data_IF_792721162280
#
_entry.id   IF_792721162280
#
_cell.length_a   1.000
_cell.length_b   1.000
_cell.length_c   1.000
_cell.angle_alpha   90.00
_cell.angle_beta   90.00
_cell.angle_gamma   90.00
#
_symmetry.space_group_name_H-M   'P 1'
#
loop_
_entity.id
_entity.type
_entity.pdbx_description
1 polymer ?
#
# COMPACT_ATOMS: atom_id res chain seq x y z
N UNK A 1 1.64 -4.47 -24.06
CA UNK A 1 2.14 -5.22 -23.70
C UNK A 1 1.97 -5.19 -21.89
N UNK A 2 1.22 -6.22 -21.58
CA UNK A 2 0.55 -6.71 -19.97
C UNK A 2 1.55 -6.73 -19.69
N UNK A 3 2.44 -5.33 -18.96
CA UNK A 3 3.39 -5.63 -17.73
C UNK A 3 3.08 -6.70 -17.00
N UNK A 4 4.24 -8.10 -16.89
CA UNK A 4 4.04 -8.75 -15.90
C UNK A 4 3.88 -8.53 -15.08
N UNK A 5 3.11 -8.87 -13.99
CA UNK A 5 2.68 -8.45 -12.72
C UNK A 5 4.18 -8.56 -11.82
N UNK A 6 4.76 -7.79 -11.11
CA UNK A 6 6.33 -8.36 -10.37
C UNK A 6 5.83 -9.86 -9.46
N UNK A 7 7.21 -10.21 -9.18
CA UNK A 7 7.23 -11.47 -9.10
C UNK A 7 6.69 -11.44 -7.14
N UNK A 8 6.90 -10.40 -6.79
CA UNK A 8 6.70 -9.71 -5.28
C UNK A 8 5.27 -9.82 -4.71
N UNK A 9 4.47 -9.10 -6.04
CA UNK A 9 3.07 -8.90 -5.82
C UNK A 9 2.69 -10.23 -6.04
N UNK A 10 3.16 -11.39 -7.02
CA UNK A 10 2.71 -12.91 -7.02
C UNK A 10 2.64 -13.31 -5.64
N UNK A 11 4.01 -13.37 -5.18
CA UNK A 11 4.24 -14.48 -4.16
C UNK A 11 3.27 -13.78 -2.54
N UNK A 12 3.09 -12.31 -2.66
CA UNK A 12 1.92 -12.04 -1.85
C UNK A 12 0.58 -12.23 -1.87
N UNK A 13 0.16 -12.47 -3.21
CA UNK A 13 -1.15 -12.96 -3.46
C UNK A 13 -1.36 -14.52 -3.61
N UNK A 14 -0.20 -15.28 -3.72
CA UNK A 14 0.10 -16.95 -3.62
C UNK A 14 -0.27 -17.26 -2.13
N UNK A 15 0.60 -16.24 -1.41
CA UNK A 15 0.33 -16.40 0.27
C UNK A 15 -1.20 -16.19 0.83
N UNK A 16 -1.86 -14.68 0.26
CA UNK A 16 -3.00 -14.67 0.64
C UNK A 16 -3.80 -15.80 0.03
N UNK A 17 -3.79 -16.33 -0.86
CA UNK A 17 -4.71 -17.91 -1.72
C UNK A 17 -4.53 -19.13 -0.73
N UNK A 18 -3.21 -19.37 0.29
CA UNK A 18 -2.45 -20.04 0.72
C UNK A 18 -3.53 -20.29 2.10
N UNK A 19 -4.15 -19.31 2.71
CA UNK A 19 -5.13 -19.11 3.93
C UNK A 19 -6.37 -19.61 3.42
N UNK A 20 -6.93 -19.76 2.25
CA UNK A 20 -8.57 -19.80 1.68
C UNK A 20 -8.13 -21.53 1.42
N UNK A 21 -6.76 -22.13 1.19
CA UNK A 21 -6.32 -23.62 1.16
C UNK A 21 -6.43 -24.43 2.19
N UNK A 22 -6.81 -23.82 3.22
CA UNK A 22 -7.17 -24.13 4.87
C UNK A 22 -8.01 -24.82 4.94
N UNK A 23 -8.29 -26.36 4.78
CA UNK A 23 -9.40 -26.96 5.23
C UNK A 23 -9.70 -26.72 6.54
N UNK A 24 -8.93 -26.41 7.48
CA UNK A 24 -9.86 -26.23 8.76
C UNK A 24 -9.85 -24.94 8.76
N UNK A 25 -11.56 -24.95 9.77
CA UNK A 25 -12.02 -23.36 9.19
C UNK A 25 -11.54 -22.62 10.75
N UNK A 26 -10.98 -23.19 12.00
CA UNK A 26 -10.44 -22.74 12.98
C UNK A 26 -9.41 -22.27 12.62
N UNK A 27 -8.52 -23.04 12.07
CA UNK A 27 -7.21 -22.72 11.83
C UNK A 27 -7.07 -21.82 11.08
N UNK A 28 -7.99 -21.68 10.06
CA UNK A 28 -7.79 -20.86 8.87
C UNK A 28 -7.94 -19.35 9.69
N UNK A 29 -8.99 -18.94 10.57
CA UNK A 29 -9.82 -18.06 10.93
C UNK A 29 -8.82 -17.29 12.06
N UNK A 30 -8.16 -18.29 12.81
CA UNK A 30 -7.32 -17.65 13.72
C UNK A 30 -5.57 -17.41 13.35
N UNK A 31 -5.35 -18.08 11.89
CA UNK A 31 -3.85 -17.45 11.02
C UNK A 31 -4.43 -16.22 10.38
N UNK A 32 -5.62 -16.12 10.14
CA UNK A 32 -6.41 -15.00 9.21
C UNK A 32 -5.66 -14.07 10.27
N UNK A 33 -6.50 -13.75 11.39
CA UNK A 33 -6.74 -12.84 12.40
C UNK A 33 -5.04 -12.38 12.94
N UNK A 34 -4.39 -13.18 12.90
CA UNK A 34 -2.68 -13.24 12.91
C UNK A 34 -2.14 -11.95 12.20
N UNK A 35 -2.93 -11.98 11.15
CA UNK A 35 -2.12 -11.59 9.67
C UNK A 35 -2.57 -10.13 9.85
N UNK A 36 -4.43 -10.18 9.70
CA UNK A 36 -5.12 -8.63 10.41
C UNK A 36 -4.26 -7.87 10.87
N UNK A 37 -4.13 -8.56 12.05
CA UNK A 37 -4.01 -7.65 13.31
C UNK A 37 -2.29 -6.98 13.12
N UNK A 38 -0.98 -7.58 12.46
CA UNK A 38 -0.47 -7.83 11.65
C UNK A 38 -0.19 -5.96 10.42
N UNK A 39 -1.08 -6.47 9.70
CA UNK A 39 -1.46 -5.41 8.34
C UNK A 39 -0.92 -4.25 8.74
N UNK A 40 -1.45 -3.70 9.85
CA UNK A 40 -0.50 -1.96 10.25
C UNK A 40 0.40 -1.79 10.07
N UNK A 41 1.31 -3.08 10.85
CA UNK A 41 2.96 -2.72 10.37
C UNK A 41 3.06 -3.42 8.68
N UNK A 42 2.47 -4.04 8.38
CA UNK A 42 3.55 -4.60 7.51
C UNK A 42 3.23 -3.82 6.10
N UNK A 43 1.41 -3.46 6.13
CA UNK A 43 1.13 -1.86 5.28
C UNK A 43 2.37 -1.22 5.04
N UNK A 44 2.41 -0.62 6.98
CA UNK A 44 3.62 0.69 7.25
C UNK A 44 4.67 0.51 6.69
N UNK A 45 5.40 -1.06 6.49
CA UNK A 45 6.62 -1.17 5.99
C UNK A 45 6.72 -1.01 4.63
N UNK A 46 5.97 -1.65 3.85
CA UNK A 46 5.48 -1.51 2.40
C UNK A 46 5.67 -0.03 2.07
N UNK A 47 4.90 1.07 2.78
CA UNK A 47 4.79 2.71 2.75
C UNK A 47 6.15 3.19 2.82
N UNK A 48 6.88 2.45 3.99
CA UNK A 48 8.48 2.62 4.02
C UNK A 48 8.89 2.54 2.62
N UNK A 49 9.37 1.43 2.43
CA UNK A 49 9.86 1.17 1.25
C UNK A 49 9.43 1.91 0.15
N UNK A 50 8.03 2.17 -0.11
CA UNK A 50 8.19 2.97 -1.72
C UNK A 50 8.53 4.19 -0.80
N UNK A 51 8.29 4.83 0.01
CA UNK A 51 9.00 6.33 0.65
C UNK A 51 10.25 6.49 -0.25
N UNK A 52 11.39 5.54 0.75
CA UNK A 52 12.34 5.64 0.48
C UNK A 52 13.00 5.05 -1.01
N UNK A 53 12.61 3.93 -2.13
CA UNK A 53 12.71 4.31 -3.29
C UNK A 53 12.05 5.77 -4.27
N UNK A 54 11.26 6.33 -3.68
CA UNK A 54 10.93 7.84 -4.66
C UNK A 54 12.48 8.30 -3.88
N UNK A 55 12.85 8.69 -3.00
CA UNK A 55 13.29 9.45 -2.43
C UNK A 55 14.93 9.16 -2.94
N UNK A 56 15.23 7.92 -3.38
CA UNK A 56 16.53 7.74 -3.80
C UNK A 56 16.18 7.80 -5.42
N UNK A 57 15.13 7.87 -6.12
CA UNK A 57 15.14 8.22 -7.51
C UNK A 57 15.24 9.90 -7.60
N UNK A 58 14.23 10.46 -6.50
CA UNK A 58 14.92 11.74 -6.42
C UNK A 58 16.42 12.53 -6.33
N UNK A 59 16.68 11.82 -5.70
CA UNK A 59 18.31 11.81 -5.44
C UNK A 59 19.40 11.55 -6.46
N UNK A 60 18.76 10.73 -7.44
CA UNK A 60 19.39 9.92 -8.72
C UNK A 60 18.25 11.57 -9.70
N UNK A 61 18.26 12.40 -9.45
CA UNK A 61 17.97 13.32 -10.02
C UNK A 61 16.91 13.51 -10.98
N UNK A 62 16.15 12.52 -10.80
CA UNK A 62 14.33 12.54 -11.53
C UNK A 62 13.20 13.40 -11.03
N UNK A 63 12.63 14.06 -11.67
CA UNK A 63 11.21 15.30 -11.64
C UNK A 63 10.38 14.34 -10.93
N UNK A 64 9.68 15.19 -10.40
CA UNK A 64 8.46 14.35 -9.74
C UNK A 64 7.95 14.07 -10.92
N UNK A 65 7.73 14.57 -11.71
CA UNK A 65 6.77 14.15 -12.91
C UNK A 65 7.42 12.76 -13.57
N UNK A 66 8.81 12.29 -13.65
CA UNK A 66 9.22 11.08 -14.09
C UNK A 66 9.30 10.26 -12.96
N UNK A 67 9.00 10.70 -11.84
CA UNK A 67 8.73 9.71 -10.68
C UNK A 67 7.13 9.39 -10.59
N UNK A 68 6.50 9.89 -11.06
CA UNK A 68 4.71 9.96 -10.79
C UNK A 68 4.36 9.26 -12.12
N UNK A 69 5.46 9.15 -13.36
CA UNK A 69 4.88 8.06 -14.30
C UNK A 69 5.71 6.67 -13.86
N UNK A 70 6.33 7.12 -13.39
CA UNK A 70 7.21 5.26 -12.69
C UNK A 70 6.74 4.68 -12.14
N UNK A 71 5.41 5.65 -10.64
CA UNK A 71 4.61 4.91 -9.82
C UNK A 71 3.40 4.39 -10.34
N UNK A 72 3.34 4.31 -12.25
CA UNK A 72 2.16 3.71 -12.49
C UNK A 72 1.59 5.06 -12.48
N UNK A 73 1.63 6.48 -13.16
CA UNK A 73 1.30 7.29 -13.63
C UNK A 73 0.36 8.37 -12.53
N UNK A 74 0.80 8.48 -11.41
CA UNK A 74 0.48 9.14 -10.51
C UNK A 74 1.06 10.12 -10.85
N UNK A 75 0.46 11.80 -10.35
CA UNK A 75 0.90 13.06 -10.21
C UNK A 75 1.99 13.44 -10.06
N UNK A 76 2.91 14.31 -10.25
CA UNK A 76 4.05 14.50 -9.65
C UNK A 76 4.03 15.26 -7.76
N UNK A 77 2.42 15.90 -7.55
CA UNK A 77 2.42 16.35 -6.21
C UNK A 77 2.22 14.75 -5.43
N UNK A 78 1.57 13.79 -6.19
CA UNK A 78 1.67 12.80 -5.33
C UNK A 78 2.67 12.49 -5.26
N UNK A 79 3.71 12.08 -5.92
CA UNK A 79 5.01 11.41 -5.66
C UNK A 79 5.97 12.17 -4.58
N UNK A 80 5.35 13.46 -4.81
CA UNK A 80 6.33 14.71 -3.83
C UNK A 80 5.35 14.16 -2.24
N UNK A 81 4.11 13.76 -1.92
CA UNK A 81 3.68 13.70 -0.87
C UNK A 81 4.36 12.50 -0.53
N UNK A 82 4.51 11.56 -1.26
CA UNK A 82 4.90 9.94 -0.65
C UNK A 82 6.54 10.10 -0.55
N UNK A 83 7.40 11.19 -0.90
CA UNK A 83 9.00 11.16 -0.54
C UNK A 83 8.90 11.96 1.66
N UNK A 84 7.73 12.90 1.55
CA UNK A 84 7.32 12.97 2.83
C UNK A 84 6.68 12.25 3.63
N UNK A 85 6.14 11.21 3.31
CA UNK A 85 5.38 9.99 3.99
C UNK A 85 3.85 10.18 4.22
N UNK A 86 3.63 11.20 3.54
CA UNK A 86 2.27 11.89 3.45
C UNK A 86 1.18 10.90 3.01
N UNK A 87 0.12 10.63 4.31
CA UNK A 87 -0.63 9.53 3.33
C UNK A 87 -1.90 10.55 2.86
N UNK A 88 -2.22 10.18 1.87
CA UNK A 88 -4.10 10.95 1.43
C UNK A 88 -4.59 11.49 2.50
N UNK A 89 -4.73 12.58 3.30
CA UNK A 89 -5.86 13.16 4.36
C UNK A 89 -6.72 12.42 3.68
N UNK A 90 -7.89 10.91 4.18
CA UNK A 90 -9.30 11.67 4.18
C UNK A 90 -9.88 12.65 4.17
N UNK A 91 -10.73 13.28 3.31
CA UNK A 91 -11.43 14.24 4.07
C UNK A 91 -11.91 14.63 5.15
N UNK A 92 -11.66 15.39 5.77
CA UNK A 92 -12.13 15.60 7.10
C UNK A 92 -13.77 15.66 6.67
N UNK A 93 -14.63 14.76 7.70
CA UNK A 93 -15.98 14.38 8.08
C UNK A 93 -16.62 16.20 7.50
N UNK A 94 -17.54 16.21 6.76
CA UNK A 94 -17.96 17.30 6.38
C UNK A 94 -18.72 18.10 7.89
N UNK A 95 -18.44 18.80 8.39
CA UNK A 95 -19.16 19.47 10.02
C UNK A 95 -20.38 19.86 9.64
N UNK A 96 -21.22 18.97 10.27
CA UNK A 96 -22.86 19.18 10.18
C UNK A 96 -23.40 17.51 10.12
N UNK A 97 -23.44 16.79 10.02
CA UNK A 97 -25.01 15.63 9.97
C UNK A 97 -24.28 15.44 11.69
N UNK A 98 -25.62 15.19 12.09
CA UNK A 98 -25.88 14.76 13.73
C UNK A 98 -26.04 13.57 13.74
N UNK A 99 -25.18 13.03 14.68
CA UNK A 99 -25.35 11.66 14.92
C UNK A 99 -27.02 11.08 15.20
N UNK A 100 -27.56 10.21 14.41
CA UNK A 100 -28.82 9.44 14.99
C UNK A 100 -28.13 8.56 15.85
N UNK A 101 -29.41 8.57 16.82
CA UNK A 101 -28.93 7.34 18.35
C UNK A 101 -28.64 5.93 18.30
#
# INVERSE_FOLDING_TARGET
MAAKEPEEVKRLVEAIEAFAAVEDDAACAAAVTVVLDKWPDLHGRLRQIRQERVNALRDAGRTWAEIGSILGGKTPARAQQISVGLRGTKRPPKKGEPSAE
#
